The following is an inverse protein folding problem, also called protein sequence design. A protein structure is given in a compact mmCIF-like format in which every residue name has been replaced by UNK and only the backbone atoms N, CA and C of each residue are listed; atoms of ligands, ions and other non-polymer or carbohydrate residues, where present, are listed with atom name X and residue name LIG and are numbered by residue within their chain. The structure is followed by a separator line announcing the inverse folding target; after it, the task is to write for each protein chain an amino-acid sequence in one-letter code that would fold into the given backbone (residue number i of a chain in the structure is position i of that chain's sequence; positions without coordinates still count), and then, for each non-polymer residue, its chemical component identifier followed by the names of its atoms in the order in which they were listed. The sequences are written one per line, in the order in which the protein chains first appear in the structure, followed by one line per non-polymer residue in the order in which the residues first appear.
data_IF_410908226834
#
_entry.id   IF_410908226834
#
_cell.length_a   1.000
_cell.length_b   1.000
_cell.length_c   1.000
_cell.angle_alpha   90.00
_cell.angle_beta   90.00
_cell.angle_gamma   90.00
#
_symmetry.space_group_name_H-M   'P 1'
#
loop_
_entity.id
_entity.type
_entity.pdbx_description
1 polymer ?
#
# COMPACT_ATOMS: atom_id res chain seq x y z
N UNK A 1 3.61 7.47 34.33
CA UNK A 1 2.93 7.32 33.15
C UNK A 1 3.64 6.15 31.75
N UNK A 2 4.79 6.16 31.75
CA UNK A 2 5.65 5.49 30.74
C UNK A 2 5.12 3.75 30.58
N UNK A 3 4.69 3.31 31.55
CA UNK A 3 4.31 2.17 31.53
C UNK A 3 2.97 1.71 30.46
N UNK A 4 2.07 2.64 30.59
CA UNK A 4 0.53 2.84 29.83
C UNK A 4 1.14 2.79 28.80
N UNK A 5 2.26 3.91 27.81
CA UNK A 5 2.33 4.08 26.85
C UNK A 5 2.96 2.45 25.76
N UNK A 6 3.62 2.21 26.79
CA UNK A 6 3.76 0.95 25.91
C UNK A 6 3.20 -0.87 26.26
N UNK A 7 2.27 -0.23 26.61
CA UNK A 7 1.40 -2.10 26.60
C UNK A 7 0.35 -1.52 25.36
N UNK A 8 -0.27 -2.74 25.08
CA UNK A 8 -0.70 -2.54 23.94
C UNK A 8 -2.14 -1.84 23.95
N UNK A 9 -2.42 -1.56 22.93
CA UNK A 9 -3.67 -0.88 22.85
C UNK A 9 -5.05 -1.27 23.48
N UNK A 10 -5.44 -2.49 23.47
CA UNK A 10 -6.53 -3.38 24.33
C UNK A 10 -6.18 -3.19 25.53
N UNK A 11 -5.25 -3.80 26.50
CA UNK A 11 -4.35 -3.75 27.41
C UNK A 11 -4.54 -2.24 28.49
N UNK A 12 -3.81 -0.90 27.48
CA UNK A 12 -4.27 0.15 28.18
C UNK A 12 -5.29 0.34 28.36
N UNK A 13 -6.43 0.56 27.03
CA UNK A 13 -8.00 0.42 27.18
C UNK A 13 -8.47 0.05 28.50
N UNK A 14 -8.19 -1.19 29.02
CA UNK A 14 -8.94 -1.84 30.27
C UNK A 14 -8.27 -1.58 31.46
N UNK A 15 -6.82 -1.21 31.46
CA UNK A 15 -6.41 -0.81 32.38
C UNK A 15 -7.52 0.47 33.35
N UNK A 16 -7.08 1.25 32.12
CA UNK A 16 -7.54 2.96 32.09
C UNK A 16 -9.37 2.64 32.51
N UNK A 17 -10.18 2.18 31.70
CA UNK A 17 -11.48 1.96 32.19
C UNK A 17 -11.48 1.18 33.96
N UNK A 18 -10.82 0.49 33.94
CA UNK A 18 -10.85 -0.37 35.62
C UNK A 18 -10.48 0.45 36.69
N UNK A 19 -9.34 1.50 36.32
CA UNK A 19 -8.64 2.24 37.37
C UNK A 19 -9.93 3.54 37.84
N UNK A 20 -10.41 4.09 36.57
CA UNK A 20 -11.83 4.53 36.20
C UNK A 20 -13.42 4.32 37.29
N UNK A 21 -13.36 3.02 36.95
CA UNK A 21 -14.74 2.24 36.69
C UNK A 21 -14.43 1.91 38.55
N UNK A 22 -12.89 1.70 39.39
CA UNK A 22 -12.63 1.27 40.59
C UNK A 22 -13.00 2.88 41.69
N UNK A 23 -12.51 4.15 40.64
CA UNK A 23 -12.62 5.24 41.35
C UNK A 23 -14.27 5.63 41.62
N UNK A 24 -14.69 5.18 40.50
CA UNK A 24 -16.36 5.69 40.80
C UNK A 24 -16.91 4.92 41.58
N UNK A 25 -16.88 3.64 41.64
CA UNK A 25 -17.46 3.01 42.54
C UNK A 25 -17.34 3.13 44.18
N UNK A 26 -15.72 3.60 44.51
CA UNK A 26 -15.39 4.25 45.65
C UNK A 26 -16.08 5.18 45.97
N UNK A 27 -16.46 6.18 45.08
CA UNK A 27 -17.32 8.16 45.27
C UNK A 27 -18.41 7.21 45.14
N UNK A 28 -18.75 6.39 44.55
CA UNK A 28 -20.36 6.00 44.96
C UNK A 28 -20.72 5.60 46.16
N UNK A 29 -19.80 4.65 46.99
CA UNK A 29 -20.08 4.14 48.19
C UNK A 29 -19.59 4.87 49.60
N UNK A 30 -18.66 6.08 49.09
CA UNK A 30 -19.01 7.33 49.63
C UNK A 30 -19.96 8.09 49.93
N UNK A 31 -20.83 8.40 48.79
CA UNK A 31 -22.02 9.35 48.46
C UNK A 31 -23.25 8.26 48.94
N UNK A 32 -23.14 7.18 48.58
CA UNK A 32 -24.34 6.09 49.83
C UNK A 32 -24.25 6.12 51.25
N UNK A 33 -23.08 5.77 51.61
CA UNK A 33 -22.77 5.72 53.52
C UNK A 33 -23.13 7.10 53.82
N UNK A 34 -22.64 8.18 52.96
CA UNK A 34 -22.98 9.64 53.59
C UNK A 34 -24.10 9.81 53.23
N UNK A 35 -25.15 9.55 52.76
CA UNK A 35 -26.80 9.71 52.91
C UNK A 35 -27.14 8.58 53.83
N UNK A 36 -27.26 7.99 53.69
CA UNK A 36 -27.72 7.03 54.60
C UNK A 36 -27.40 7.46 55.98
N UNK A 37 -26.19 8.31 56.30
CA UNK A 37 -25.90 8.47 57.66
C UNK A 37 -26.54 9.68 57.97
N UNK A 38 -26.52 10.57 57.07
CA UNK A 38 -26.85 11.73 57.13
C UNK A 38 -28.41 11.95 57.51
N UNK A 39 -29.11 10.98 56.70
CA UNK A 39 -30.51 10.57 56.46
C UNK A 39 -30.98 10.33 57.91
N UNK A 40 -30.08 9.12 58.26
CA UNK A 40 -30.18 8.61 60.04
C UNK A 40 -30.42 9.79 61.05
N UNK A 41 -29.37 10.92 60.76
CA UNK A 41 -29.54 11.53 61.36
C UNK A 41 -30.41 12.74 61.67
N UNK A 42 -30.83 13.52 60.16
CA UNK A 42 -32.14 14.03 60.34
C UNK A 42 -33.45 13.65 60.15
N UNK A 43 -33.57 12.16 60.44
CA UNK A 43 -35.22 11.78 60.73
C UNK A 43 -34.94 10.05 61.49
N UNK A 44 -34.44 10.43 62.66
CA UNK A 44 -34.52 9.14 63.51
C UNK A 44 -35.58 8.39 63.72
N UNK A 45 -35.76 7.73 62.61
CA UNK A 45 -36.88 6.41 62.46
C UNK A 45 -36.90 5.76 64.17
N UNK A 46 -36.42 6.04 64.99
CA UNK A 46 -36.81 5.47 65.96
C UNK A 46 -37.30 5.86 67.48
N UNK A 47 -38.78 5.19 67.55
CA UNK A 47 -39.30 4.92 68.84
C UNK A 47 -38.58 5.08 70.06
N UNK A 48 -38.34 6.48 70.93
CA UNK A 48 -37.87 6.85 72.01
C UNK A 48 -38.76 6.19 73.04
N UNK A 49 -39.14 5.10 73.93
CA UNK A 49 -39.10 4.65 74.69
C UNK A 49 -39.09 5.53 76.20
N UNK A 50 -39.30 6.08 76.73
CA UNK A 50 -39.70 6.96 78.07
C UNK A 50 -40.05 6.46 79.08
N UNK A 51 -38.87 5.33 80.15
CA UNK A 51 -40.03 4.99 80.93
C UNK A 51 -40.14 5.60 82.20
N UNK A 52 -41.67 6.72 82.17
CA UNK A 52 -41.55 7.32 83.52
C UNK A 52 -41.38 7.03 85.05
N UNK A 53 -41.05 7.43 86.05
CA UNK A 53 -40.97 6.82 87.55
C UNK A 53 -42.40 6.64 87.67
N UNK A 54 -43.62 6.30 87.02
CA UNK A 54 -44.77 6.33 87.65
C UNK A 54 -45.20 4.95 87.31
N UNK A 55 -44.15 4.48 85.92
CA UNK A 55 -44.08 3.25 85.41
C UNK A 55 -45.44 3.44 84.12
N UNK A 56 -45.77 4.84 83.86
CA UNK A 56 -46.10 5.33 82.46
C UNK A 56 -45.18 5.07 81.58
N UNK A 57 -45.59 4.30 80.38
CA UNK A 57 -44.70 3.97 79.41
C UNK A 57 -45.34 4.96 78.35
N UNK A 58 -44.52 5.96 78.14
CA UNK A 58 -44.78 7.48 76.95
C UNK A 58 -43.65 7.07 75.89
N UNK A 59 -44.58 6.85 74.83
CA UNK A 59 -44.71 6.62 73.35
C UNK A 59 -44.21 7.93 72.67
N UNK A 60 -42.89 8.66 72.82
CA UNK A 60 -42.64 10.12 72.38
C UNK A 60 -42.41 9.56 70.34
N UNK A 61 -43.41 9.98 69.61
CA UNK A 61 -43.39 9.97 68.13
C UNK A 61 -42.23 11.56 68.40
N UNK A 62 -41.10 11.54 67.88
CA UNK A 62 -40.30 12.75 67.81
C UNK A 62 -41.11 13.65 66.48
N UNK A 63 -41.47 15.32 67.28
CA UNK A 63 -42.62 15.78 66.19
C UNK A 63 -41.44 15.80 64.76
N UNK A 64 -42.47 15.31 63.94
CA UNK A 64 -41.50 15.42 62.78
C UNK A 64 -41.22 16.97 62.73
N UNK A 65 -39.62 17.16 62.80
CA UNK A 65 -38.92 18.46 61.68
C UNK A 65 -39.44 18.81 60.53
N UNK A 66 -40.25 19.95 60.80
CA UNK A 66 -40.80 20.74 59.74
C UNK A 66 -40.12 20.88 57.94
N UNK A 67 -40.29 19.74 57.23
CA UNK A 67 -39.16 19.69 56.25
C UNK A 67 -38.30 18.18 56.45
N UNK A 68 -38.72 17.25 56.83
CA UNK A 68 -37.86 16.44 57.35
C UNK A 68 -38.11 15.55 56.29
N UNK A 69 -39.15 15.25 55.79
CA UNK A 69 -39.89 14.17 54.82
C UNK A 69 -39.23 14.70 52.99
N UNK A 70 -39.07 16.46 52.91
CA UNK A 70 -38.25 16.67 51.74
C UNK A 70 -36.84 16.82 52.17
N UNK A 71 -36.46 17.08 52.70
CA UNK A 71 -34.71 16.86 53.25
C UNK A 71 -34.54 14.73 53.10
N UNK A 72 -35.48 14.38 53.39
CA UNK A 72 -34.94 12.62 53.05
C UNK A 72 -35.61 12.44 51.53
N UNK A 73 -36.70 13.39 51.32
CA UNK A 73 -36.86 12.62 49.51
C UNK A 73 -35.51 13.55 48.60
N UNK A 74 -35.12 14.63 48.98
CA UNK A 74 -34.17 15.50 48.16
C UNK A 74 -32.65 14.43 48.31
N UNK A 75 -32.63 13.76 49.77
CA UNK A 75 -31.03 13.10 49.86
C UNK A 75 -31.86 11.74 49.35
N UNK A 76 -32.52 11.18 49.23
CA UNK A 76 -32.85 9.75 48.23
C UNK A 76 -32.27 10.30 46.71
N UNK A 77 -33.25 10.89 45.55
CA UNK A 77 -32.35 11.21 44.90
C UNK A 77 -31.22 11.46 44.44
N UNK A 78 -30.52 12.59 45.46
CA UNK A 78 -28.87 12.20 45.68
C UNK A 78 -28.05 11.50 45.62
N UNK A 79 -28.80 10.50 46.32
CA UNK A 79 -27.99 8.92 46.62
C UNK A 79 -28.08 8.40 44.66
N UNK A 80 -29.15 8.56 44.39
CA UNK A 80 -29.20 7.91 42.90
C UNK A 80 -28.47 8.43 41.75
N UNK A 81 -28.59 9.84 41.53
CA UNK A 81 -28.41 10.72 40.68
C UNK A 81 -26.61 10.91 40.55
N UNK A 82 -26.42 11.03 42.22
CA UNK A 82 -24.44 11.74 41.92
C UNK A 82 -24.05 10.18 41.96
N UNK A 83 -24.09 8.94 41.77
CA UNK A 83 -23.50 7.99 41.24
C UNK A 83 -23.64 7.84 40.06
N UNK A 84 -24.69 7.79 39.36
CA UNK A 84 -24.96 7.68 38.10
C UNK A 84 -24.51 9.09 36.90
N UNK A 85 -23.93 10.35 37.80
CA UNK A 85 -23.03 11.22 37.17
C UNK A 85 -21.63 10.42 37.13
N UNK A 86 -20.96 10.00 38.11
CA UNK A 86 -20.02 9.96 38.72
C UNK A 86 -19.55 8.82 37.28
N UNK A 87 -20.19 7.68 37.11
CA UNK A 87 -19.84 6.69 36.51
C UNK A 87 -19.92 7.55 34.93
N UNK A 88 -21.16 8.67 34.43
CA UNK A 88 -20.65 9.14 32.60
C UNK A 88 -19.45 9.81 32.79
N UNK A 89 -19.06 10.94 33.99
CA UNK A 89 -17.98 11.39 34.20
C UNK A 89 -16.51 10.44 33.99
N UNK A 90 -17.09 9.06 34.85
CA UNK A 90 -15.79 8.41 34.48
C UNK A 90 -15.54 7.46 33.28
N UNK A 91 -16.80 7.58 32.56
CA UNK A 91 -16.69 7.13 31.13
C UNK A 91 -16.02 8.43 30.33
N UNK A 92 -16.52 9.45 30.22
CA UNK A 92 -16.11 10.38 29.21
C UNK A 92 -14.67 10.86 29.80
N UNK A 93 -13.75 10.97 30.88
CA UNK A 93 -12.75 10.44 31.37
C UNK A 93 -11.80 10.21 30.70
N UNK A 94 -12.30 8.73 30.76
CA UNK A 94 -11.35 7.33 30.20
C UNK A 94 -10.72 7.66 28.59
N UNK A 95 -12.70 7.77 27.84
CA UNK A 95 -12.25 7.97 26.50
C UNK A 95 -11.61 9.58 26.23
N UNK A 96 -11.40 10.29 26.73
CA UNK A 96 -10.59 11.45 26.67
C UNK A 96 -9.08 11.22 26.97
N UNK A 97 -8.94 10.91 28.07
CA UNK A 97 -7.67 10.15 28.59
C UNK A 97 -6.83 8.98 27.44
N UNK A 98 -7.58 8.32 26.99
CA UNK A 98 -7.32 7.18 25.88
C UNK A 98 -6.80 8.25 24.21
N UNK A 99 -7.74 8.94 24.26
CA UNK A 99 -7.70 9.75 22.97
C UNK A 99 -6.37 10.26 23.05
N UNK A 100 -5.93 11.33 24.01
CA UNK A 100 -5.09 12.25 24.36
C UNK A 100 -3.71 11.38 24.58
N UNK A 101 -3.61 10.21 24.90
CA UNK A 101 -2.57 9.70 25.07
C UNK A 101 -1.98 8.46 24.38
N UNK A 102 -2.76 7.92 23.76
CA UNK A 102 -2.25 6.88 22.55
C UNK A 102 -2.75 7.22 21.09
N UNK A 103 -3.81 7.57 21.13
CA UNK A 103 -4.40 7.95 19.46
C UNK A 103 -3.53 9.36 18.78
N UNK A 104 -3.95 10.42 19.69
CA UNK A 104 -3.78 11.64 18.70
C UNK A 104 -2.55 12.18 18.48
N UNK A 105 -1.06 11.77 18.73
CA UNK A 105 0.04 11.51 17.84
C UNK A 105 -0.19 10.69 16.81
N UNK A 106 0.18 9.72 17.27
CA UNK A 106 -0.21 8.10 16.10
C UNK A 106 -1.33 8.86 14.54
N UNK A 107 -2.39 8.88 15.10
CA UNK A 107 -3.08 9.43 14.19
C UNK A 107 -2.92 11.05 13.05
N UNK A 108 -2.18 12.04 14.14
CA UNK A 108 -1.74 13.11 13.40
C UNK A 108 -1.03 12.84 12.53
N UNK A 109 0.23 12.01 12.54
CA UNK A 109 1.47 11.79 12.03
C UNK A 109 0.53 10.61 10.24
N UNK A 110 -0.16 9.62 10.54
CA UNK A 110 -0.45 8.86 9.78
C UNK A 110 -1.29 9.89 8.55
N UNK A 111 -2.19 10.97 9.41
CA UNK A 111 -3.17 12.49 8.40
C UNK A 111 -2.23 12.89 7.38
N UNK A 112 -1.06 13.01 8.18
CA UNK A 112 0.18 14.07 7.44
C UNK A 112 0.72 13.31 6.62
N UNK A 113 1.12 12.35 7.12
CA UNK A 113 1.39 11.36 5.70
C UNK A 113 0.80 11.08 4.69
N UNK A 114 -0.58 10.83 4.72
CA UNK A 114 -1.58 10.46 3.76
C UNK A 114 -1.79 11.91 3.19
N UNK A 115 -1.61 13.17 3.82
CA UNK A 115 -2.25 14.50 2.82
C UNK A 115 -0.57 14.26 1.83
N UNK A 116 0.79 14.26 2.21
CA UNK A 116 1.56 14.93 1.55
C UNK A 116 1.68 13.73 0.40
N UNK A 117 1.78 12.09 0.66
CA UNK A 117 1.38 11.23 -0.19
C UNK A 117 0.21 11.77 -1.37
N UNK A 118 -1.14 12.10 -1.08
CA UNK A 118 -1.63 12.51 -2.32
C UNK A 118 -1.32 13.83 -2.77
N UNK A 119 -0.39 14.73 -2.15
CA UNK A 119 -0.18 15.36 -2.78
C UNK A 119 1.23 15.51 -3.96
N UNK A 120 1.57 13.68 -4.27
CA UNK A 120 2.92 13.42 -4.09
C UNK A 120 4.13 13.79 -3.83
N UNK A 121 4.19 14.24 -2.65
CA UNK A 121 5.42 14.52 -1.75
C UNK A 121 5.34 13.16 -1.11
N UNK A 122 6.35 12.32 -1.55
CA UNK A 122 7.11 10.91 -0.89
C UNK A 122 8.56 11.19 -0.32
N UNK A 123 8.74 12.28 0.16
CA UNK A 123 10.19 12.36 0.64
C UNK A 123 10.32 12.97 2.09
N UNK A 124 9.48 11.72 2.65
CA UNK A 124 9.42 11.94 4.33
C UNK A 124 9.47 10.40 4.82
N UNK A 125 9.50 10.29 6.00
CA UNK A 125 9.34 9.03 6.65
C UNK A 125 8.49 9.21 8.01
N UNK A 126 7.56 7.86 8.08
CA UNK A 126 6.46 7.93 8.96
C UNK A 126 7.56 7.13 9.97
N UNK A 127 7.63 7.77 11.22
CA UNK A 127 8.18 7.39 12.17
C UNK A 127 6.87 5.97 13.30
N UNK A 128 7.68 4.84 13.78
CA UNK A 128 7.01 3.99 14.47
C UNK A 128 6.57 4.63 15.86
N UNK A 129 6.10 5.33 16.08
CA UNK A 129 5.65 6.05 17.48
C UNK A 129 5.27 5.30 19.04
N UNK A 130 5.10 4.03 18.36
CA UNK A 130 4.67 3.05 19.70
C UNK A 130 4.93 1.68 18.98
N UNK A 131 4.66 0.60 19.88
CA UNK A 131 4.80 -0.81 20.00
C UNK A 131 3.71 -1.56 19.88
N UNK A 132 2.65 -1.09 19.45
CA UNK A 132 1.68 -1.63 19.76
C UNK A 132 0.94 -1.86 18.02
N UNK A 133 -0.54 -1.92 18.25
CA UNK A 133 -1.20 -2.13 17.02
C UNK A 133 -1.09 -0.70 16.49
N UNK A 134 -1.35 0.49 16.89
CA UNK A 134 -0.93 1.71 16.02
C UNK A 134 0.35 1.63 15.21
N UNK A 135 1.24 1.03 16.17
CA UNK A 135 2.50 1.05 15.61
C UNK A 135 3.15 0.32 14.67
N UNK A 136 2.11 -1.03 13.97
CA UNK A 136 2.19 -1.89 13.53
C UNK A 136 1.54 -1.41 12.04
N UNK A 137 0.83 -0.41 12.67
CA UNK A 137 -0.15 0.08 11.72
C UNK A 137 0.71 1.46 10.75
N UNK A 138 1.42 2.53 11.47
CA UNK A 138 2.38 2.91 11.18
C UNK A 138 3.45 2.22 10.33
N UNK A 139 3.71 1.40 10.51
CA UNK A 139 5.07 0.29 9.60
C UNK A 139 3.87 -0.30 8.61
N UNK A 140 3.30 -0.69 8.50
CA UNK A 140 2.50 -0.83 7.18
C UNK A 140 2.11 0.37 6.41
N UNK A 141 1.92 1.67 7.26
CA UNK A 141 1.54 2.98 6.12
C UNK A 141 3.18 3.22 5.71
N UNK A 142 4.54 3.07 6.34
CA UNK A 142 5.54 3.24 5.73
C UNK A 142 5.96 2.68 4.79
N UNK A 143 5.68 1.41 4.68
CA UNK A 143 5.57 0.28 3.53
C UNK A 143 4.89 0.58 2.25
N UNK A 144 3.40 1.02 3.06
CA UNK A 144 3.04 1.78 1.35
C UNK A 144 3.57 3.17 0.22
N UNK A 145 4.14 4.10 1.47
CA UNK A 145 4.65 4.98 0.72
C UNK A 145 5.98 4.42 0.26
N UNK A 146 6.71 3.69 0.66
CA UNK A 146 8.02 3.11 -0.11
C UNK A 146 7.84 2.39 -1.47
N UNK A 147 6.80 1.26 -1.03
CA UNK A 147 6.05 0.89 -2.72
C UNK A 147 6.08 1.89 -3.57
N UNK A 148 4.94 2.84 -3.25
CA UNK A 148 4.74 3.98 -4.09
C UNK A 148 5.65 4.53 -4.71
N UNK A 149 6.96 5.31 -4.00
CA UNK A 149 7.99 5.71 -3.92
C UNK A 149 8.63 4.98 -5.53
N UNK A 150 9.23 3.76 -5.07
CA UNK A 150 9.49 2.64 -5.90
C UNK A 150 8.87 2.51 -7.37
N UNK A 151 7.48 2.37 -7.32
CA UNK A 151 6.53 2.70 -8.25
C UNK A 151 7.05 3.42 -9.59
N UNK A 152 7.09 5.04 -8.48
CA UNK A 152 7.05 6.10 -9.49
C UNK A 152 8.31 6.45 -9.73
N UNK A 153 9.35 5.67 -9.32
CA UNK A 153 10.79 5.44 -9.89
C UNK A 153 10.70 4.73 -11.16
N UNK A 154 10.60 3.94 -11.05
CA UNK A 154 10.22 2.75 -11.79
C UNK A 154 9.53 3.01 -13.32
N UNK A 155 8.21 3.62 -13.31
CA UNK A 155 7.73 4.44 -14.29
C UNK A 155 8.42 5.63 -14.89
N UNK A 156 9.18 6.47 -14.24
CA UNK A 156 10.20 7.39 -14.53
C UNK A 156 10.99 6.30 -15.01
N UNK A 157 11.90 5.75 -14.79
CA UNK A 157 12.90 4.95 -15.48
C UNK A 157 12.02 4.26 -17.01
N UNK A 158 11.30 4.04 -16.79
CA UNK A 158 10.28 3.55 -17.98
C UNK A 158 9.94 4.34 -19.16
N UNK A 159 9.41 5.72 -19.05
CA UNK A 159 9.37 7.26 -19.79
C UNK A 159 10.41 7.11 -20.03
N UNK A 160 11.79 7.49 -19.77
CA UNK A 160 12.81 8.04 -19.47
C UNK A 160 13.32 6.72 -20.72
N UNK A 161 13.65 5.40 -20.56
CA UNK A 161 13.58 4.53 -21.88
C UNK A 161 12.83 4.92 -23.14
N UNK A 162 11.79 5.15 -22.98
CA UNK A 162 10.52 5.37 -24.06
C UNK A 162 10.81 6.42 -24.94
N UNK A 163 11.18 7.56 -24.10
CA UNK A 163 11.96 8.48 -24.78
C UNK A 163 12.99 8.48 -25.61
N UNK A 164 14.31 8.18 -24.74
CA UNK A 164 14.99 7.87 -25.67
C UNK A 164 14.83 6.70 -26.83
N UNK A 165 14.38 5.83 -27.06
CA UNK A 165 14.03 4.74 -28.52
C UNK A 165 13.31 5.72 -28.99
N UNK A 166 12.42 6.63 -28.54
CA UNK A 166 11.40 7.18 -29.56
C UNK A 166 12.72 8.02 -30.47
N UNK A 167 13.58 8.71 -29.33
CA UNK A 167 14.50 9.86 -29.85
C UNK A 167 15.36 9.04 -30.89
N UNK A 168 16.22 7.96 -30.80
CA UNK A 168 16.80 7.45 -31.66
C UNK A 168 15.82 6.64 -32.72
N UNK A 169 14.18 6.42 -32.59
CA UNK A 169 13.69 6.16 -33.98
C UNK A 169 13.54 7.18 -34.78
N UNK A 170 13.69 8.43 -34.22
CA UNK A 170 13.17 9.40 -35.05
C UNK A 170 14.71 9.76 -35.93
N UNK A 171 15.63 10.01 -34.98
CA UNK A 171 16.89 9.82 -35.54
C UNK A 171 16.95 8.85 -37.49
N UNK A 172 17.28 7.28 -36.78
CA UNK A 172 17.42 6.12 -37.71
C UNK A 172 16.26 6.17 -38.95
N UNK A 173 15.30 7.31 -39.13
CA UNK A 173 13.78 7.50 -40.09
C UNK A 173 14.18 8.61 -41.04
N UNK A 174 14.81 9.86 -39.98
CA UNK A 174 15.31 10.92 -40.77
C UNK A 174 16.38 10.59 -41.71
N UNK A 175 17.50 9.24 -41.85
CA UNK A 175 18.59 9.39 -42.83
C UNK A 175 17.71 8.92 -44.02
N UNK A 176 17.04 7.41 -43.90
CA UNK A 176 16.04 7.01 -45.34
C UNK A 176 15.43 7.95 -45.76
N UNK A 177 14.67 8.61 -45.58
CA UNK A 177 13.80 9.49 -45.87
C UNK A 177 14.51 10.64 -46.12
N UNK A 178 15.41 11.62 -45.90
CA UNK A 178 16.24 12.27 -46.30
C UNK A 178 16.39 12.08 -47.97
N UNK A 179 17.34 10.97 -47.79
CA UNK A 179 17.79 10.07 -48.97
C UNK A 179 16.66 10.18 -49.82
N UNK A 180 15.41 9.01 -49.89
CA UNK A 180 14.18 8.75 -50.50
C UNK A 180 13.60 10.22 -51.00
N UNK A 181 13.76 11.35 -50.01
CA UNK A 181 13.16 12.76 -51.03
C UNK A 181 14.12 13.07 -52.24
N UNK A 182 15.82 12.53 -51.57
CA UNK A 182 16.77 13.17 -52.23
C UNK A 182 16.33 12.37 -54.06
N UNK A 183 16.04 11.23 -53.71
CA UNK A 183 16.09 10.38 -55.02
C UNK A 183 15.20 10.99 -55.54
N UNK A 184 13.72 11.00 -55.39
CA UNK A 184 12.36 11.56 -55.77
C UNK A 184 12.77 12.89 -56.58
N UNK A 185 13.56 13.59 -55.84
CA UNK A 185 14.06 15.14 -56.71
C UNK A 185 14.94 14.99 -58.45
N UNK A 186 15.72 14.02 -57.79
CA UNK A 186 16.10 13.37 -59.00
C UNK A 186 15.95 13.20 -59.93
N UNK A 187 15.12 12.09 -59.87
CA UNK A 187 13.98 11.34 -60.93
C UNK A 187 12.87 12.22 -61.62
N UNK A 188 12.22 13.01 -60.49
CA UNK A 188 11.36 14.16 -61.55
C UNK A 188 11.86 15.04 -62.32
N UNK A 189 13.42 15.13 -61.95
CA UNK A 189 14.65 15.90 -62.74
C UNK A 189 14.76 15.14 -64.06
N UNK A 190 14.91 14.03 -64.02
CA UNK A 190 15.58 13.12 -65.44
C UNK A 190 14.27 12.56 -66.22
N UNK A 191 13.16 12.99 -65.19
CA UNK A 191 12.07 12.78 -66.11
C UNK A 191 11.65 13.69 -67.15
N UNK A 192 12.17 14.70 -66.95
CA UNK A 192 12.11 16.47 -67.41
C UNK A 192 12.50 15.95 -68.74
N UNK A 193 14.19 15.67 -68.21
CA UNK A 193 14.98 15.89 -69.24
C UNK A 193 15.37 14.89 -69.69
N UNK A 194 14.77 13.55 -69.86
CA UNK A 194 14.64 12.80 -71.00
C UNK A 194 15.80 11.65 -70.72
N UNK A 195 16.09 11.47 -69.64
CA UNK A 195 17.82 10.71 -69.21
C UNK A 195 17.26 9.07 -68.36
N UNK A 196 16.60 8.42 -68.96
CA UNK A 196 15.82 7.37 -68.71
C UNK A 196 17.27 6.20 -67.82
N UNK A 197 18.20 6.22 -67.80
CA UNK A 197 18.94 5.03 -67.05
C UNK A 197 18.96 5.81 -65.81
N UNK A 198 19.04 7.12 -65.80
CA UNK A 198 19.54 7.93 -64.40
C UNK A 198 17.99 7.82 -63.25
N UNK A 199 16.79 7.61 -64.11
CA UNK A 199 15.73 7.98 -63.57
C UNK A 199 15.43 6.52 -63.26
N UNK A 200 15.71 5.69 -63.55
CA UNK A 200 15.48 4.17 -63.24
C UNK A 200 16.47 3.72 -62.14
N UNK A 201 17.91 4.10 -61.99
CA UNK A 201 18.65 3.91 -60.34
C UNK A 201 18.46 4.66 -59.70
N UNK A 202 17.61 6.15 -59.53
CA UNK A 202 16.74 6.83 -58.45
C UNK A 202 15.42 6.08 -58.29
N UNK A 203 14.54 5.74 -59.09
CA UNK A 203 13.34 4.58 -58.80
C UNK A 203 13.88 3.38 -58.28
N UNK A 204 15.19 2.69 -58.16
CA UNK A 204 15.68 1.86 -57.94
C UNK A 204 15.66 1.92 -56.47
N UNK A 205 16.74 2.92 -56.28
CA UNK A 205 16.76 3.52 -54.57
C UNK A 205 15.80 3.98 -54.01
N UNK A 206 15.03 4.46 -54.60
CA UNK A 206 13.38 4.71 -53.56
C UNK A 206 12.88 3.74 -53.55
N UNK A 207 12.95 2.45 -54.35
CA UNK A 207 12.59 0.99 -53.76
C UNK A 207 13.33 0.80 -52.55
N UNK A 208 14.47 0.39 -52.30
CA UNK A 208 15.17 -0.30 -51.47
C UNK A 208 15.14 0.40 -50.16
N UNK A 209 15.41 1.97 -50.49
CA UNK A 209 15.39 2.84 -49.42
C UNK A 209 13.50 3.14 -48.36
N UNK A 210 12.58 2.44 -49.40
CA UNK A 210 11.39 2.22 -48.70
C UNK A 210 11.30 1.08 -48.19
N UNK A 211 12.21 -0.30 -48.84
CA UNK A 211 11.52 -1.38 -48.13
C UNK A 211 12.53 -1.55 -46.79
N UNK A 212 13.86 -0.82 -46.75
CA UNK A 212 14.35 -0.31 -45.32
C UNK A 212 14.02 0.24 -44.53
N UNK A 213 13.05 0.91 -44.80
CA UNK A 213 12.14 1.64 -43.70
C UNK A 213 11.11 0.81 -43.14
N UNK A 214 10.46 0.14 -43.85
CA UNK A 214 9.67 -1.10 -43.91
C UNK A 214 9.94 -2.04 -42.65
N UNK A 215 11.31 -2.87 -42.99
CA UNK A 215 11.84 -3.95 -41.88
C UNK A 215 11.76 -3.21 -40.58
N UNK A 216 12.47 -1.61 -40.51
CA UNK A 216 12.94 -1.15 -39.60
C UNK A 216 11.36 -0.92 -38.98
N UNK A 217 10.34 -0.36 -39.07
CA UNK A 217 8.83 -0.19 -38.66
C UNK A 217 8.60 -1.54 -37.92
N UNK A 218 8.34 -2.47 -39.00
CA UNK A 218 8.12 -4.41 -38.39
C UNK A 218 9.08 -4.43 -37.13
N UNK A 219 10.36 -4.46 -37.19
CA UNK A 219 11.52 -4.90 -36.37
C UNK A 219 10.74 -4.31 -35.01
N UNK A 220 10.76 -3.13 -35.10
CA UNK A 220 10.51 -2.37 -33.79
C UNK A 220 9.04 -1.99 -33.34
N UNK A 221 8.08 -2.77 -34.06
CA UNK A 221 6.92 -2.77 -34.06
C UNK A 221 6.71 -4.37 -33.47
N UNK A 222 7.53 -5.51 -33.70
CA UNK A 222 7.59 -6.74 -32.86
C UNK A 222 8.45 -6.63 -31.59
N UNK A 223 9.55 -5.72 -31.51
CA UNK A 223 9.64 -5.30 -29.66
C UNK A 223 9.09 -4.69 -29.06
N UNK A 224 7.89 -3.76 -29.30
CA UNK A 224 7.01 -3.72 -28.04
C UNK A 224 5.90 -4.43 -27.96
N UNK A 225 5.10 -5.13 -29.06
CA UNK A 225 4.39 -6.45 -28.74
C UNK A 225 5.07 -7.20 -27.60
N UNK A 226 5.83 -7.65 -27.86
CA UNK A 226 7.08 -8.80 -26.95
C UNK A 226 6.80 -7.80 -25.55
N UNK A 227 6.98 -6.51 -25.30
CA UNK A 227 6.80 -5.79 -23.56
C UNK A 227 5.90 -5.71 -23.59
N UNK A 228 4.74 -6.14 -24.32
CA UNK A 228 3.19 -6.15 -23.55
C UNK A 228 2.74 -7.56 -23.29
N UNK A 229 3.57 -8.66 -23.96
CA UNK A 229 3.01 -10.12 -23.08
C UNK A 229 3.50 -10.33 -21.50
N UNK A 230 2.43 -10.25 -20.91
CA UNK A 230 2.94 -10.78 -19.57
C UNK A 230 3.31 -12.22 -19.78
N UNK A 231 4.48 -12.25 -18.93
CA UNK A 231 5.09 -13.89 -18.78
C UNK A 231 3.96 -14.88 -17.80
N UNK A 232 3.75 -15.34 -18.53
CA UNK A 232 2.64 -16.47 -18.02
C UNK A 232 3.78 -17.56 -17.14
N UNK A 233 3.37 -18.37 -15.97
CA UNK A 233 4.54 -19.55 -14.89
C UNK A 233 3.52 -20.67 -16.10
N UNK A 234 4.46 -21.33 -16.37
CA UNK A 234 4.11 -23.19 -16.89
C UNK A 234 5.07 -23.92 -16.55
N UNK A 235 5.26 -24.77 -16.18
CA UNK A 235 5.68 -25.95 -16.08
C UNK A 235 5.79 -26.65 -17.08
N UNK A 236 6.76 -26.98 -18.08
CA UNK A 236 7.16 -27.32 -19.16
C UNK A 236 8.51 -28.30 -18.88
N UNK A 237 8.58 -29.23 -19.52
CA UNK A 237 9.94 -30.46 -19.88
C UNK A 237 11.02 -30.07 -20.32
N UNK A 238 11.64 -29.90 -19.56
CA UNK A 238 13.42 -29.55 -19.98
C UNK A 238 13.58 -30.11 -21.04
N UNK A 239 13.55 -31.62 -21.16
CA UNK A 239 14.05 -32.47 -21.96
C UNK A 239 13.17 -32.36 -23.29
N UNK A 240 11.67 -32.27 -23.63
CA UNK A 240 11.12 -31.55 -24.44
C UNK A 240 11.10 -30.67 -25.29
N UNK A 241 11.32 -29.53 -24.29
CA UNK A 241 11.99 -27.92 -24.55
C UNK A 241 13.17 -28.30 -25.63
N UNK A 242 14.51 -28.91 -25.23
CA UNK A 242 15.76 -29.18 -25.69
C UNK A 242 15.34 -29.97 -26.81
N UNK A 243 14.65 -30.61 -26.75
CA UNK A 243 14.23 -31.33 -28.34
C UNK A 243 13.62 -30.68 -29.45
N UNK A 244 12.60 -30.02 -29.11
CA UNK A 244 11.93 -28.41 -29.80
C UNK A 244 12.78 -27.37 -30.15
N UNK A 245 13.63 -27.02 -28.99
CA UNK A 245 14.81 -25.89 -29.29
C UNK A 245 15.91 -26.88 -30.78
N UNK A 246 16.28 -27.85 -30.33
CA UNK A 246 16.99 -28.69 -31.23
C UNK A 246 16.66 -28.79 -32.71
N UNK A 247 14.66 -28.70 -32.60
CA UNK A 247 14.39 -29.30 -34.19
C UNK A 247 14.59 -27.71 -34.80
N UNK A 248 13.94 -26.41 -34.19
CA UNK A 248 14.14 -25.40 -34.62
C UNK A 248 14.75 -24.86 -34.92
N UNK A 249 16.35 -25.25 -34.21
CA UNK A 249 17.67 -24.35 -34.86
C UNK A 249 18.37 -25.12 -36.10
N UNK A 250 18.06 -26.95 -35.71
CA UNK A 250 18.29 -27.74 -36.52
C UNK A 250 17.84 -27.10 -38.30
N UNK A 251 16.65 -26.40 -38.25
CA UNK A 251 16.40 -26.37 -39.71
C UNK A 251 16.58 -25.04 -40.54
N UNK A 252 16.76 -24.03 -39.28
CA UNK A 252 18.10 -22.98 -39.33
C UNK A 252 19.10 -23.32 -39.80
N UNK A 253 19.84 -24.27 -39.02
CA UNK A 253 21.55 -24.60 -39.64
C UNK A 253 21.69 -25.31 -40.52
N UNK A 254 20.28 -26.13 -41.70
CA UNK A 254 20.54 -27.22 -42.40
C UNK A 254 20.78 -26.14 -43.54
N UNK A 255 20.13 -24.57 -43.63
CA UNK A 255 20.16 -23.60 -44.64
C UNK A 255 21.95 -22.97 -44.35
N UNK A 256 22.46 -23.89 -43.58
CA UNK A 256 24.15 -22.83 -43.82
C UNK A 256 25.03 -23.36 -43.73
N UNK A 257 24.86 -24.98 -43.67
CA UNK A 257 26.35 -25.88 -43.12
C UNK A 257 26.67 -26.07 -42.04
N UNK A 258 26.07 -25.46 -40.79
CA UNK A 258 26.83 -25.06 -39.43
C UNK A 258 25.66 -26.64 -38.52
N UNK A 259 26.60 -27.56 -37.96
CA UNK A 259 25.78 -28.49 -36.91
C UNK A 259 25.77 -27.81 -35.41
N UNK A 260 24.65 -27.39 -34.92
CA UNK A 260 24.49 -26.80 -33.37
C UNK A 260 24.70 -28.11 -32.59
N UNK A 261 24.92 -28.78 -31.50
CA UNK A 261 25.24 -29.66 -30.60
C UNK A 261 25.03 -28.96 -28.80
N UNK A 262 23.79 -28.83 -28.65
CA UNK A 262 23.20 -28.42 -27.20
C UNK A 262 23.41 -29.58 -25.99
N UNK A 263 24.10 -29.27 -25.01
CA UNK A 263 24.21 -30.12 -24.05
C UNK A 263 23.79 -29.20 -22.60
N UNK A 264 22.89 -30.67 -22.24
CA UNK A 264 22.13 -30.20 -21.36
C UNK A 264 22.74 -30.59 -20.24
N UNK A 265 22.69 -29.23 -19.28
CA UNK A 265 23.52 -30.09 -17.77
C UNK A 265 22.67 -30.67 -17.20
N UNK A 266 22.37 -31.59 -16.45
CA UNK A 266 21.28 -32.18 -15.33
C UNK A 266 21.82 -31.83 -14.24
N UNK A 267 21.56 -30.37 -13.35
CA UNK A 267 21.93 -29.65 -11.73
C UNK A 267 20.38 -30.64 -11.47
N UNK A 268 20.30 -31.01 -10.27
CA UNK A 268 19.13 -31.56 -9.67
C UNK A 268 18.60 -30.47 -8.80
N UNK A 269 17.44 -30.45 -9.02
CA UNK A 269 16.49 -29.54 -7.25
C UNK A 269 15.70 -28.30 -8.54
N UNK A 270 14.68 -28.24 -8.77
CA UNK A 270 13.95 -27.71 -8.66
C UNK A 270 13.98 -26.22 -8.98
N UNK A 271 14.84 -25.67 -10.29
CA UNK A 271 14.82 -24.33 -10.98
C UNK A 271 13.24 -24.06 -11.33
N UNK A 272 12.57 -23.16 -10.93
CA UNK A 272 11.62 -22.45 -11.21
C UNK A 272 11.75 -21.28 -12.26
N UNK A 273 11.97 -21.56 -13.05
CA UNK A 273 11.86 -20.76 -14.62
C UNK A 273 10.87 -19.63 -14.85
N UNK A 274 10.88 -18.87 -15.09
CA UNK A 274 9.90 -17.95 -15.21
C UNK A 274 9.90 -17.43 -16.87
N UNK A 275 9.07 -17.86 -17.51
CA UNK A 275 8.52 -18.48 -18.99
C UNK A 275 9.30 -16.66 -19.92
N UNK A 276 9.13 -15.87 -19.11
CA UNK A 276 9.73 -14.28 -19.45
C UNK A 276 10.93 -14.63 -19.75
N UNK A 277 12.45 -15.21 -19.30
CA UNK A 277 13.42 -15.56 -19.23
C UNK A 277 13.51 -16.50 -20.59
N UNK A 278 12.77 -17.22 -20.43
CA UNK A 278 12.66 -18.58 -21.69
C UNK A 278 12.49 -17.53 -23.39
N UNK A 279 11.72 -17.35 -23.34
CA UNK A 279 11.58 -15.86 -24.42
C UNK A 279 12.55 -14.89 -24.49
N UNK A 280 13.01 -14.06 -23.37
CA UNK A 280 14.45 -13.36 -23.36
C UNK A 280 15.32 -13.92 -24.06
N UNK A 281 15.86 -15.44 -23.17
CA UNK A 281 17.09 -16.40 -23.46
C UNK A 281 16.76 -16.92 -24.87
N UNK A 282 15.50 -17.29 -25.48
CA UNK A 282 15.49 -16.92 -26.63
C UNK A 282 15.61 -16.10 -27.81
N UNK A 283 15.14 -15.12 -27.60
CA UNK A 283 15.77 -13.86 -28.64
C UNK A 283 16.92 -13.10 -28.18
N UNK A 284 17.65 -13.57 -27.31
CA UNK A 284 18.88 -13.42 -27.31
C UNK A 284 19.98 -13.72 -27.74
N UNK A 285 19.30 -15.31 -27.50
CA UNK A 285 19.75 -16.25 -28.69
C UNK A 285 19.83 -16.26 -30.08
N UNK A 286 18.46 -15.65 -30.66
CA UNK A 286 18.70 -15.60 -32.13
C UNK A 286 19.41 -14.16 -32.52
N UNK A 287 19.19 -12.86 -31.10
CA UNK A 287 19.88 -11.75 -31.15
C UNK A 287 21.47 -12.03 -31.26
N UNK A 288 21.99 -13.13 -30.49
CA UNK A 288 23.46 -13.67 -30.77
C UNK A 288 23.65 -14.35 -32.20
N UNK A 289 22.97 -14.90 -32.15
CA UNK A 289 22.36 -16.24 -33.81
C UNK A 289 22.99 -14.97 -34.98
N UNK A 290 21.81 -13.81 -35.07
CA UNK A 290 21.68 -12.88 -36.37
C UNK A 290 22.85 -12.37 -36.37
N UNK A 291 23.67 -11.30 -34.76
CA UNK A 291 25.04 -10.82 -34.87
C UNK A 291 26.10 -11.70 -35.05
N UNK A 292 26.26 -13.12 -34.71
CA UNK A 292 27.33 -13.74 -35.18
C UNK A 292 27.27 -14.24 -36.59
N UNK A 293 26.13 -14.59 -37.54
CA UNK A 293 25.82 -14.43 -38.73
C UNK A 293 26.85 -13.36 -39.17
N UNK A 294 26.14 -11.97 -38.79
CA UNK A 294 27.02 -10.12 -39.67
C UNK A 294 28.30 -10.22 -39.64
N UNK A 295 28.54 -10.93 -38.24
CA UNK A 295 30.32 -11.02 -37.78
C UNK A 295 30.60 -11.93 -38.79
N UNK A 296 29.79 -13.19 -39.14
CA UNK A 296 31.05 -14.35 -40.14
C UNK A 296 30.66 -14.30 -41.53
N UNK A 297 30.15 -13.07 -41.92
CA UNK A 297 30.12 -12.59 -43.32
C UNK A 297 30.51 -11.56 -43.47
N UNK A 298 31.67 -10.38 -42.74
CA UNK A 298 32.61 -9.73 -43.08
C UNK A 298 34.00 -10.35 -43.33
#
# INVERSE_FOLDING_TARGET
MEWIKNMSLKKSLFTLTLINLLLALSLSAVVFVGCTKLSAVFAPSGVQIIVGADSTIKTEFPEPVAGATAVRNALAIFQFVLPMLFFIVALILTASLFYRWKLKEPLAILMDGANRMMENDLDFTIPSVSGDELGQLCVAFETMRQSLLNSNRELWRQTEERKRLNAALAHDLRNPITVLKGSVKMAKHCAGTGNTPQLMDDLERIDAYTGRIERYVETMSKVQRLEQVQPEKVTFDTVALSADLEKALGFSAADHGSSFTFTVYPQAALSHWIKGCCFKLLRTLQQMLSDLQKRMFR
#
